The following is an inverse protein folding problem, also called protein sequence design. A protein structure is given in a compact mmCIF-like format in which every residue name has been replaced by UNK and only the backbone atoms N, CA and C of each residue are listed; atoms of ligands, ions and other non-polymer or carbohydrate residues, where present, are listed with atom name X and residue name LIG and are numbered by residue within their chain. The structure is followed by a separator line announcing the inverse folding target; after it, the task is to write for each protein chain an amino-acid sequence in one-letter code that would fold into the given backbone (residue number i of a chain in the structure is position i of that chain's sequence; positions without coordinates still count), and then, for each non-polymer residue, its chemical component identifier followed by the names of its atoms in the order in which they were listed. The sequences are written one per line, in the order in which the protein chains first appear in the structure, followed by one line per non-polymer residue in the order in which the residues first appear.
data_IF_935952153590
#
_entry.id   IF_935952153590
#
_cell.length_a   1.000
_cell.length_b   1.000
_cell.length_c   1.000
_cell.angle_alpha   90.00
_cell.angle_beta   90.00
_cell.angle_gamma   90.00
#
_symmetry.space_group_name_H-M   'P 1'
#
loop_
_entity.id
_entity.type
_entity.pdbx_description
1 polymer ?
#
# COMPACT_ATOMS: atom_id res chain seq x y z
N UNK A 1 -26.39 1.66 2.20
CA UNK A 1 -25.42 0.48 3.12
C UNK A 1 -24.37 0.27 1.73
N UNK A 2 -22.99 -0.05 2.80
CA UNK A 2 -21.88 -0.65 1.67
C UNK A 2 -22.06 -1.60 1.24
N UNK A 3 -21.62 -2.18 0.36
CA UNK A 3 -21.45 -3.75 0.02
C UNK A 3 -20.53 -4.63 1.12
N UNK A 4 -19.97 -3.99 1.64
CA UNK A 4 -18.87 -4.58 3.28
C UNK A 4 -20.22 -4.92 4.14
N UNK A 5 -20.85 -3.26 4.37
CA UNK A 5 -21.76 -3.87 5.49
C UNK A 5 -23.23 -4.84 5.08
N UNK A 6 -23.54 -4.49 4.13
CA UNK A 6 -24.96 -5.83 3.36
C UNK A 6 -24.06 -7.23 3.34
N UNK A 7 -22.81 -7.55 2.66
CA UNK A 7 -22.62 -8.72 2.97
C UNK A 7 -22.16 -9.26 4.75
N UNK A 8 -21.67 -8.41 5.62
CA UNK A 8 -21.42 -8.85 6.72
C UNK A 8 -22.49 -8.95 7.26
N UNK A 9 -23.74 -8.29 7.16
CA UNK A 9 -25.09 -8.22 7.86
C UNK A 9 -25.58 -9.74 7.40
N UNK A 10 -25.98 -10.19 5.77
CA UNK A 10 -26.31 -11.12 5.56
C UNK A 10 -25.51 -12.51 5.75
N UNK A 11 -24.31 -12.24 5.93
CA UNK A 11 -23.95 -13.71 6.71
C UNK A 11 -23.48 -13.67 7.83
N UNK A 12 -24.55 -13.13 8.67
CA UNK A 12 -24.68 -13.12 10.52
C UNK A 12 -23.26 -12.52 10.83
N UNK A 13 -22.51 -11.72 10.87
CA UNK A 13 -21.90 -10.76 11.08
C UNK A 13 -22.05 -9.42 11.67
N UNK A 14 -23.65 -9.64 11.97
CA UNK A 14 -24.79 -8.31 12.33
C UNK A 14 -23.57 -7.39 13.24
N UNK A 15 -23.10 -7.49 14.44
CA UNK A 15 -22.31 -6.57 15.38
C UNK A 15 -21.19 -6.17 14.28
N UNK A 16 -20.57 -6.64 13.36
CA UNK A 16 -19.47 -6.31 12.63
C UNK A 16 -20.07 -5.24 11.61
N UNK A 17 -21.08 -5.03 10.93
CA UNK A 17 -21.57 -4.55 9.95
C UNK A 17 -22.07 -3.23 11.09
N UNK A 18 -22.57 -3.31 11.80
CA UNK A 18 -23.10 -2.13 12.74
C UNK A 18 -21.54 -1.43 12.76
N UNK A 19 -20.70 -1.90 13.28
CA UNK A 19 -19.18 -1.20 13.71
C UNK A 19 -18.51 -0.49 12.51
N UNK A 20 -18.85 -1.34 10.93
CA UNK A 20 -18.19 -1.09 10.12
C UNK A 20 -19.07 0.48 9.83
N UNK A 21 -20.60 0.00 10.01
CA UNK A 21 -21.71 1.32 9.32
C UNK A 21 -21.80 2.63 9.99
N UNK A 22 -20.94 2.90 11.39
CA UNK A 22 -20.32 3.72 11.68
C UNK A 22 -19.14 4.52 11.60
N UNK A 23 -18.37 3.05 11.70
CA UNK A 23 -16.67 3.38 10.75
C UNK A 23 -16.18 4.29 9.69
N UNK A 24 -16.92 3.90 8.67
CA UNK A 24 -17.04 4.10 7.20
C UNK A 24 -17.36 5.50 6.58
N UNK A 25 -18.77 6.19 7.81
CA UNK A 25 -18.96 7.19 7.49
C UNK A 25 -18.13 8.83 8.09
N UNK A 26 -17.28 7.98 9.20
CA UNK A 26 -17.01 9.37 10.29
C UNK A 26 -15.63 10.03 9.56
N UNK A 27 -15.78 11.02 9.74
CA UNK A 27 -14.86 12.13 9.29
C UNK A 27 -13.22 11.42 9.02
N UNK A 28 -12.69 11.23 10.31
CA UNK A 28 -11.33 10.53 9.65
C UNK A 28 -11.34 9.39 8.81
N UNK A 29 -12.42 8.63 8.74
CA UNK A 29 -12.21 7.30 8.09
C UNK A 29 -12.36 7.70 6.49
N UNK A 30 -13.84 9.07 6.26
CA UNK A 30 -13.36 9.74 5.14
C UNK A 30 -12.74 10.19 4.47
N UNK A 31 -11.72 10.97 5.37
CA UNK A 31 -10.38 11.71 5.18
C UNK A 31 -9.64 11.08 3.91
N UNK A 32 -9.67 9.33 4.31
CA UNK A 32 -8.83 8.73 3.48
C UNK A 32 -9.42 8.59 1.87
N UNK A 33 -10.50 9.39 1.55
CA UNK A 33 -10.72 9.45 0.08
C UNK A 33 -10.26 10.75 -0.81
N UNK A 34 -9.44 11.84 0.18
CA UNK A 34 -8.24 12.65 -0.11
C UNK A 34 -6.92 11.83 -0.45
N UNK A 35 -6.75 11.08 0.06
CA UNK A 35 -5.49 10.62 0.59
C UNK A 35 -4.91 9.47 -0.62
N UNK A 36 -4.15 9.48 -1.89
CA UNK A 36 -3.88 8.57 -2.42
C UNK A 36 -3.09 7.40 -2.28
N UNK A 37 -3.12 6.69 -2.38
CA UNK A 37 -2.67 5.23 -1.91
C UNK A 37 -1.57 5.09 -3.14
N UNK A 38 -1.64 5.52 -4.04
CA UNK A 38 -0.01 5.15 -4.87
C UNK A 38 0.47 6.68 -5.01
N UNK A 39 0.46 7.41 -4.15
CA UNK A 39 1.11 8.73 -3.99
C UNK A 39 1.28 9.42 -5.28
N UNK A 40 2.34 9.64 -5.84
CA UNK A 40 3.06 10.33 -6.80
C UNK A 40 2.43 9.99 -8.20
N UNK A 41 1.85 8.61 -8.39
CA UNK A 41 1.84 7.79 -9.74
C UNK A 41 0.63 8.77 -10.73
N UNK A 42 -0.44 9.89 -9.89
CA UNK A 42 -0.91 11.25 -10.68
C UNK A 42 0.05 12.08 -11.82
N UNK A 43 1.39 12.25 -11.20
CA UNK A 43 2.29 13.36 -11.62
C UNK A 43 3.02 12.54 -12.76
N UNK A 44 3.52 10.73 -12.49
CA UNK A 44 4.60 10.21 -12.82
C UNK A 44 3.55 9.61 -14.54
N UNK A 45 2.79 9.08 -14.02
CA UNK A 45 1.84 7.93 -15.48
C UNK A 45 0.81 8.30 -15.45
N UNK A 46 -0.29 9.03 -14.96
CA UNK A 46 -1.64 9.24 -15.72
C UNK A 46 -2.79 10.02 -14.53
N UNK A 47 -2.87 11.20 -14.92
CA UNK A 47 -3.33 12.50 -13.95
C UNK A 47 -4.83 11.34 -13.58
N UNK A 48 -5.46 10.56 -14.60
CA UNK A 48 -6.84 9.82 -14.55
C UNK A 48 -7.03 8.70 -13.57
N UNK A 49 -6.12 8.68 -12.89
CA UNK A 49 -5.84 7.27 -11.82
C UNK A 49 -6.23 8.27 -10.29
N UNK A 50 -7.52 7.64 -10.08
CA UNK A 50 -7.69 7.99 -8.87
C UNK A 50 -7.84 6.84 -8.12
N UNK A 51 -7.33 5.90 -6.89
CA UNK A 51 -6.97 5.04 -6.37
C UNK A 51 -6.62 5.86 -4.79
N UNK A 52 -7.44 5.25 -4.20
CA UNK A 52 -7.61 5.94 -2.39
C UNK A 52 -7.20 5.25 -1.83
N UNK A 53 -6.71 5.67 -0.39
CA UNK A 53 -6.69 4.63 0.86
C UNK A 53 -8.00 4.31 1.39
N UNK A 54 -9.36 5.42 0.92
CA UNK A 54 -10.53 4.97 1.71
C UNK A 54 -11.00 3.63 0.90
N UNK A 55 -10.57 3.16 -0.53
CA UNK A 55 -11.37 2.24 -1.62
C UNK A 55 -10.51 1.08 -1.18
N UNK A 56 -9.15 1.20 -1.17
CA UNK A 56 -8.25 0.68 -0.44
C UNK A 56 -8.87 -0.64 1.13
N UNK A 57 -8.66 0.37 1.73
CA UNK A 57 -9.73 -0.24 3.45
C UNK A 57 -10.65 -1.02 3.13
N UNK A 58 -11.41 -0.28 2.44
CA UNK A 58 -12.83 -0.88 2.57
C UNK A 58 -12.83 -2.21 1.66
N UNK A 59 -12.00 -2.45 0.45
CA UNK A 59 -12.14 -3.82 -0.44
C UNK A 59 -10.94 -5.07 0.73
N UNK A 60 -9.98 -4.03 1.14
CA UNK A 60 -9.04 -4.89 2.11
C UNK A 60 -10.55 -5.73 3.52
N UNK A 61 -11.01 -4.81 4.31
CA UNK A 61 -11.83 -5.36 5.02
C UNK A 61 -13.04 -6.22 4.40
N UNK A 62 -13.42 -5.68 3.02
CA UNK A 62 -14.23 -6.59 1.87
C UNK A 62 -13.48 -8.07 2.02
N UNK A 63 -12.01 -8.62 1.60
CA UNK A 63 -11.54 -9.60 1.34
C UNK A 63 -11.47 -10.16 2.78
N UNK A 64 -11.53 -9.48 4.03
CA UNK A 64 -11.01 -10.41 5.23
C UNK A 64 -12.59 -10.73 5.29
N UNK A 65 -13.58 -10.44 5.38
CA UNK A 65 -15.02 -10.37 5.59
C UNK A 65 -15.10 -12.03 4.95
N UNK A 66 -14.63 -12.08 3.73
CA UNK A 66 -14.86 -13.64 3.06
C UNK A 66 -14.46 -14.52 3.28
N UNK A 67 -12.89 -14.32 3.88
CA UNK A 67 -12.12 -15.14 4.39
C UNK A 67 -12.43 -16.17 5.71
N UNK A 68 -13.19 -14.70 6.83
CA UNK A 68 -13.56 -15.31 7.65
C UNK A 68 -14.97 -15.65 7.39
N UNK A 69 -15.81 -15.31 7.11
CA UNK A 69 -17.14 -16.07 6.58
C UNK A 69 -17.05 -17.32 6.32
N UNK A 70 -16.35 -17.95 5.32
CA UNK A 70 -15.97 -18.67 4.17
C UNK A 70 -15.67 -19.79 5.02
N UNK A 71 -14.68 -19.57 5.72
CA UNK A 71 -13.82 -20.62 6.86
C UNK A 71 -14.59 -20.93 8.13
N UNK A 72 -15.73 -20.02 8.06
CA UNK A 72 -16.62 -20.41 9.23
C UNK A 72 -15.57 -19.66 10.87
N UNK A 73 -15.34 -18.79 10.57
CA UNK A 73 -14.48 -18.43 12.20
C UNK A 73 -15.96 -17.02 12.33
N UNK A 74 -15.71 -17.65 13.93
CA UNK A 74 -16.50 -17.19 14.52
C UNK A 74 -16.37 -15.22 14.45
N UNK A 75 -17.51 -14.53 14.69
CA UNK A 75 -18.10 -13.39 14.65
C UNK A 75 -16.84 -12.28 15.50
N UNK A 76 -16.67 -12.78 16.74
CA UNK A 76 -15.92 -12.15 18.16
C UNK A 76 -14.42 -12.07 17.46
N UNK A 77 -13.74 -13.11 16.67
CA UNK A 77 -12.48 -12.92 16.10
C UNK A 77 -12.35 -12.16 14.88
N UNK A 78 -13.72 -12.39 13.86
CA UNK A 78 -14.10 -11.88 12.92
C UNK A 78 -13.91 -10.72 13.13
N UNK A 79 -14.45 -9.79 14.10
CA UNK A 79 -14.44 -8.77 14.13
C UNK A 79 -13.15 -7.42 14.59
N UNK A 80 -12.38 -7.65 15.25
CA UNK A 80 -10.88 -7.60 14.97
C UNK A 80 -10.36 -7.63 13.72
N UNK A 81 -10.13 -9.15 13.12
CA UNK A 81 -9.87 -8.99 11.74
C UNK A 81 -10.09 -7.88 10.89
N UNK A 82 -11.31 -7.90 10.86
CA UNK A 82 -11.96 -6.87 9.69
C UNK A 82 -11.58 -5.74 10.07
N UNK A 83 -11.66 -5.52 11.12
CA UNK A 83 -11.73 -3.68 11.59
C UNK A 83 -10.20 -3.20 11.84
N UNK A 84 -9.36 -4.53 12.00
CA UNK A 84 -8.00 -4.20 11.74
C UNK A 84 -7.61 -3.97 10.09
N UNK A 85 -8.10 -4.42 9.20
CA UNK A 85 -8.22 -4.43 7.94
C UNK A 85 -8.34 -2.78 7.32
N UNK A 86 -9.82 -2.71 8.02
CA UNK A 86 -10.69 -1.33 7.83
C UNK A 86 -9.72 -0.54 7.89
N UNK A 87 -9.15 -0.37 9.47
CA UNK A 87 -8.22 1.04 10.01
C UNK A 87 -7.14 0.99 9.74
N UNK A 88 -6.36 -0.51 9.23
CA UNK A 88 -4.57 -0.18 9.01
C UNK A 88 -3.99 1.07 8.78
N UNK A 89 -4.91 1.69 7.44
CA UNK A 89 -4.18 2.80 6.30
C UNK A 89 -4.70 4.36 7.34
N UNK A 90 -5.33 3.69 8.52
CA UNK A 90 -6.27 5.14 9.10
C UNK A 90 -5.09 6.40 9.04
N UNK A 91 -3.63 6.10 9.45
CA UNK A 91 -2.72 6.91 9.99
C UNK A 91 -2.21 7.48 8.61
N UNK A 92 -2.30 7.20 7.74
CA UNK A 92 -1.55 7.56 6.47
C UNK A 92 -1.93 9.37 6.38
N UNK A 93 -1.09 10.32 5.85
CA UNK A 93 -1.22 11.87 5.44
C UNK A 93 -1.57 11.88 3.94
N UNK A 94 -1.23 13.25 3.65
CA UNK A 94 -1.05 13.36 2.42
C UNK A 94 -0.02 12.73 1.55
N UNK A 95 0.16 12.01 0.55
CA UNK A 95 0.78 11.47 -0.41
C UNK A 95 1.34 10.51 0.60
N UNK A 96 1.44 9.86 1.33
CA UNK A 96 1.89 8.54 2.25
C UNK A 96 3.21 9.22 2.33
N UNK A 97 4.19 8.12 1.78
CA UNK A 97 5.55 8.41 2.29
C UNK A 97 6.60 9.66 1.79
N UNK A 98 5.76 10.84 1.36
CA UNK A 98 6.50 12.28 1.56
C UNK A 98 5.86 13.02 2.29
N UNK A 99 4.60 12.88 2.72
CA UNK A 99 3.94 13.33 3.99
C UNK A 99 4.49 12.89 5.53
N UNK A 100 4.48 11.95 5.13
CA UNK A 100 5.44 11.27 6.23
C UNK A 100 7.02 11.48 6.60
N UNK A 101 7.73 11.47 5.19
CA UNK A 101 9.26 11.49 5.56
C UNK A 101 9.11 13.48 5.81
N UNK A 102 8.36 14.78 5.42
CA UNK A 102 8.63 15.98 5.87
C UNK A 102 8.17 16.08 7.17
N UNK A 103 7.25 15.56 7.56
CA UNK A 103 6.58 15.50 9.14
C UNK A 103 7.61 14.74 9.93
N UNK A 104 8.37 13.49 9.89
CA UNK A 104 9.33 12.93 10.62
C UNK A 104 10.34 13.57 11.11
N UNK A 105 11.15 14.26 10.02
CA UNK A 105 12.02 15.35 10.47
C UNK A 105 11.61 16.40 11.63
N UNK A 106 10.48 16.92 11.41
CA UNK A 106 9.73 18.19 12.39
C UNK A 106 9.38 17.57 13.85
N UNK A 107 8.37 16.52 13.75
CA UNK A 107 7.37 15.96 15.06
C UNK A 107 7.86 14.29 15.36
N UNK A 108 8.48 13.61 14.60
CA UNK A 108 8.89 12.71 15.11
C UNK A 108 7.90 11.53 14.33
N UNK A 109 7.25 11.90 12.80
CA UNK A 109 5.49 11.20 12.88
C UNK A 109 6.07 10.04 11.99
N UNK A 110 4.89 8.75 12.37
CA UNK A 110 4.83 7.42 12.19
C UNK A 110 3.38 7.83 11.60
N UNK A 111 3.15 6.68 10.72
CA UNK A 111 1.78 6.80 10.50
C UNK A 111 1.08 5.98 11.13
N UNK A 112 1.53 4.69 11.53
CA UNK A 112 1.13 3.76 12.13
C UNK A 112 0.93 4.55 13.89
N UNK A 113 1.29 4.85 14.66
CA UNK A 113 1.43 5.79 15.79
C UNK A 113 0.45 6.63 15.60
N UNK A 114 0.41 7.30 14.69
CA UNK A 114 -0.96 8.36 14.20
C UNK A 114 -2.26 7.68 14.30
N UNK A 115 -2.07 6.29 13.50
CA UNK A 115 -3.59 5.61 13.23
C UNK A 115 -3.72 5.40 14.90
N UNK A 116 -2.94 4.82 15.59
CA UNK A 116 -3.61 4.25 16.72
C UNK A 116 -4.01 5.72 17.53
N UNK A 117 -3.59 6.81 17.50
CA UNK A 117 -3.93 8.35 18.20
C UNK A 117 -4.99 8.26 17.57
N UNK A 118 -5.63 8.56 16.25
CA UNK A 118 -7.36 8.76 15.27
C UNK A 118 -7.81 8.07 15.92
N UNK A 119 -7.58 6.12 16.15
CA UNK A 119 -8.17 5.09 16.33
C UNK A 119 -8.77 5.26 18.13
N UNK A 120 -7.66 5.75 18.76
CA UNK A 120 -8.31 5.80 20.22
C UNK A 120 -8.74 7.24 20.56
N UNK A 121 -8.69 8.65 19.64
CA UNK A 121 -10.10 9.45 20.21
C UNK A 121 -10.62 9.79 19.18
N UNK A 122 -11.11 9.04 17.67
CA UNK A 122 -11.92 9.19 17.18
C UNK A 122 -13.04 8.27 17.38
N UNK A 123 -12.63 7.20 17.06
CA UNK A 123 -13.19 5.72 17.46
C UNK A 123 -13.95 5.08 18.60
N UNK A 124 -13.38 5.73 19.63
CA UNK A 124 -13.70 4.89 20.67
C UNK A 124 -15.39 5.18 21.88
N UNK A 125 -15.76 6.09 21.27
CA UNK A 125 -17.28 5.87 21.71
C UNK A 125 -17.91 4.90 20.79
N UNK A 126 -17.44 4.69 19.53
CA UNK A 126 -18.04 3.86 18.78
C UNK A 126 -17.79 1.95 19.08
N UNK A 127 -16.37 2.20 19.42
CA UNK A 127 -16.12 0.92 20.30
C UNK A 127 -16.99 0.30 21.66
N UNK A 128 -16.89 1.91 22.66
CA UNK A 128 -17.60 1.33 23.83
C UNK A 128 -18.86 0.81 23.70
N UNK A 129 -19.79 1.35 22.95
CA UNK A 129 -21.19 1.45 22.96
C UNK A 129 -21.44 -0.18 22.31
N UNK A 130 -20.33 -0.45 21.45
CA UNK A 130 -20.48 -2.12 21.04
C UNK A 130 -20.00 -2.71 21.62
N UNK A 131 -19.52 -2.63 22.87
CA UNK A 131 -18.68 -3.12 24.14
C UNK A 131 -17.27 -3.75 23.50
N UNK A 132 -16.51 -2.97 22.55
CA UNK A 132 -15.20 -4.09 21.88
C UNK A 132 -14.16 -2.91 22.90
N UNK A 133 -12.93 -3.66 23.08
CA UNK A 133 -12.20 -2.77 23.80
C UNK A 133 -11.05 -2.18 22.86
N UNK A 134 -10.45 -1.57 22.70
CA UNK A 134 -9.67 -1.04 21.65
C UNK A 134 -8.40 -1.74 21.92
N UNK A 135 -7.75 -2.60 23.00
CA UNK A 135 -6.72 -3.40 22.97
C UNK A 135 -7.18 -4.91 22.20
N UNK A 136 -8.57 -5.03 21.96
CA UNK A 136 -9.01 -6.32 21.76
C UNK A 136 -8.38 -6.31 20.02
N UNK A 137 -8.74 -5.28 19.15
CA UNK A 137 -8.67 -5.04 18.03
C UNK A 137 -7.08 -5.04 17.94
N UNK A 138 -6.17 -4.70 18.94
CA UNK A 138 -4.68 -5.31 18.12
C UNK A 138 -4.37 -6.44 18.72
N UNK A 139 -5.15 -7.03 19.26
CA UNK A 139 -4.22 -8.44 20.13
C UNK A 139 -5.18 -9.96 19.09
N UNK A 140 -4.72 -9.62 17.75
CA UNK A 140 -5.37 -10.70 16.62
C UNK A 140 -4.01 -11.61 17.07
N UNK A 141 -4.75 -12.84 17.21
CA UNK A 141 -4.37 -14.44 17.06
C UNK A 141 -3.25 -14.53 16.31
N UNK A 142 -1.95 -14.40 16.12
CA UNK A 142 -0.99 -15.03 15.32
C UNK A 142 -1.57 -15.44 14.13
N UNK A 143 -2.38 -16.76 13.77
CA UNK A 143 -2.92 -17.08 12.98
C UNK A 143 -3.43 -16.21 11.53
N UNK A 144 -4.44 -15.42 12.79
CA UNK A 144 -4.99 -14.47 11.81
C UNK A 144 -3.87 -12.84 11.37
N UNK A 145 -3.53 -12.57 11.90
CA UNK A 145 -2.54 -11.50 11.91
C UNK A 145 -1.64 -10.90 10.84
N UNK A 146 -1.23 -12.72 10.26
CA UNK A 146 -0.60 -12.63 9.25
C UNK A 146 -1.62 -12.49 7.77
N UNK A 147 -2.51 -12.78 7.50
CA UNK A 147 -3.42 -12.31 6.82
C UNK A 147 -3.18 -10.69 6.15
N UNK A 148 -2.40 -9.69 6.93
CA UNK A 148 -2.41 -8.55 7.01
C UNK A 148 -0.91 -7.98 7.25
N UNK A 149 -0.05 -8.86 7.62
CA UNK A 149 1.35 -8.77 8.05
C UNK A 149 2.12 -10.23 7.68
N UNK A 150 2.71 -10.26 6.63
CA UNK A 150 3.53 -11.14 5.80
C UNK A 150 4.23 -10.95 4.48
N UNK A 151 4.56 -12.39 4.01
CA UNK A 151 4.85 -12.13 2.52
C UNK A 151 3.95 -11.70 1.53
N UNK A 152 2.73 -12.39 1.83
CA UNK A 152 1.87 -12.41 0.84
C UNK A 152 0.40 -12.16 1.49
N UNK A 153 0.35 -11.02 2.15
CA UNK A 153 -0.26 -10.58 2.79
C UNK A 153 -1.86 -9.69 1.95
N UNK A 154 -3.18 -9.72 2.41
CA UNK A 154 -4.15 -8.76 1.70
C UNK A 154 -4.37 -7.61 1.41
N UNK A 155 -3.62 -6.83 2.16
CA UNK A 155 -3.24 -5.03 1.57
C UNK A 155 -2.52 -5.39 0.30
N UNK A 156 -1.20 -6.55 0.77
CA UNK A 156 -0.40 -6.01 -0.76
C UNK A 156 -1.16 -6.63 -2.16
N UNK A 157 -1.37 -8.28 -1.86
CA UNK A 157 -2.57 -8.61 -3.10
C UNK A 157 -3.43 -7.73 -3.36
N UNK A 158 -4.25 -6.81 -2.73
CA UNK A 158 -5.15 -5.93 -2.70
C UNK A 158 -4.09 -4.48 -3.67
N UNK A 159 -4.00 -4.06 -2.99
CA UNK A 159 -2.96 -2.87 -3.73
C UNK A 159 -2.14 -3.16 -4.79
N UNK A 160 -1.82 -4.15 -5.08
CA UNK A 160 -0.63 -4.73 -6.36
C UNK A 160 -1.68 -5.21 -7.19
N UNK A 161 -3.16 -6.20 -7.20
CA UNK A 161 -3.69 -6.46 -8.10
C UNK A 161 -4.89 -5.02 -8.65
N UNK A 162 -4.46 -4.27 -7.61
CA UNK A 162 -5.38 -3.28 -8.01
C UNK A 162 -4.83 -1.75 -9.05
N UNK A 163 -3.34 -2.01 -8.11
CA UNK A 163 -2.43 -1.27 -9.41
C UNK A 163 -2.24 -1.70 -10.62
N UNK A 164 -2.28 -3.25 -10.87
CA UNK A 164 -2.19 -3.39 -12.32
C UNK A 164 -3.52 -3.16 -13.22
N UNK A 165 -4.44 -3.50 -12.55
CA UNK A 165 -5.64 -2.80 -13.36
C UNK A 165 -5.74 -1.63 -14.14
N UNK A 166 -5.34 -0.43 -13.04
CA UNK A 166 -5.11 0.77 -13.18
C UNK A 166 -3.62 1.26 -14.44
N UNK A 167 -3.11 0.49 -14.14
CA UNK A 167 -2.14 0.47 -15.50
C UNK A 167 -2.24 -0.27 -16.71
N UNK A 168 -3.25 -0.92 -17.22
CA UNK A 168 -4.11 -1.81 -17.84
C UNK A 168 -3.11 -3.16 -18.20
N UNK A 169 -2.54 -3.82 -16.83
CA UNK A 169 -1.21 -4.87 -16.86
C UNK A 169 -2.61 -5.93 -16.75
N UNK A 170 -1.76 -7.03 -17.16
CA UNK A 170 -2.57 -8.47 -16.81
C UNK A 170 -2.19 -8.99 -15.46
N UNK A 171 -4.03 -8.49 -14.67
CA UNK A 171 -4.02 -8.58 -13.27
C UNK A 171 -4.20 -9.94 -12.96
N UNK A 172 -4.14 -10.34 -11.61
CA UNK A 172 -4.28 -11.89 -11.09
C UNK A 172 -5.51 -11.80 -10.71
N UNK A 173 -6.53 -12.98 -10.59
CA UNK A 173 -7.54 -13.26 -9.93
C UNK A 173 -7.70 -12.97 -8.66
N UNK A 174 -7.62 -12.20 -8.05
CA UNK A 174 -8.00 -12.27 -6.71
C UNK A 174 -9.13 -13.00 -6.03
N UNK A 175 -10.02 -12.46 -6.53
CA UNK A 175 -11.39 -12.91 -5.69
C UNK A 175 -11.33 -14.65 -6.00
N UNK A 176 -10.82 -15.23 -7.02
CA UNK A 176 -10.71 -16.89 -7.34
C UNK A 176 -9.89 -17.32 -5.71
N UNK A 177 -8.13 -16.60 -5.75
CA UNK A 177 -7.41 -16.86 -4.85
C UNK A 177 -7.92 -16.79 -3.59
N UNK A 178 -9.29 -15.53 -3.28
CA UNK A 178 -9.40 -15.50 -1.83
C UNK A 178 -10.31 -16.76 -1.14
N UNK A 179 -11.26 -16.69 -2.14
CA UNK A 179 -12.28 -18.15 -2.39
C UNK A 179 -11.55 -19.59 -2.13
N UNK A 180 -10.52 -19.76 -2.27
CA UNK A 180 -9.83 -20.70 -2.31
C UNK A 180 -8.50 -21.27 -0.91
N UNK A 181 -8.47 -19.81 -0.27
CA UNK A 181 -8.02 -19.64 1.30
C UNK A 181 -8.81 -20.73 2.11
N UNK A 182 -8.35 -21.30 2.82
CA UNK A 182 -8.82 -22.27 3.78
C UNK A 182 -7.76 -22.09 5.42
N UNK A 183 -8.80 -22.00 6.12
CA UNK A 183 -8.07 -22.00 7.35
C UNK A 183 -8.05 -23.47 8.16
N UNK A 184 -7.57 -24.14 8.73
CA UNK A 184 -6.92 -25.64 9.62
C UNK A 184 -7.17 -24.94 11.09
N UNK A 185 -8.25 -25.32 11.91
CA UNK A 185 -8.43 -25.54 13.24
C UNK A 185 -7.35 -26.08 13.81
N UNK A 186 -7.20 -27.18 13.34
CA UNK A 186 -6.02 -28.33 13.89
C UNK A 186 -4.49 -28.45 14.27
N UNK A 187 -4.27 -27.17 12.46
CA UNK A 187 -2.91 -26.99 12.61
C UNK A 187 -2.60 -25.24 12.68
N UNK A 188 -3.91 -24.78 12.79
CA UNK A 188 -4.13 -23.12 12.90
C UNK A 188 -3.30 -22.47 12.35
N UNK A 189 -3.58 -22.99 10.62
CA UNK A 189 -2.86 -22.29 9.26
C UNK A 189 -3.69 -22.20 8.08
N UNK A 190 -3.35 -21.26 7.60
CA UNK A 190 -4.01 -21.16 6.57
C UNK A 190 -3.45 -21.72 4.84
N UNK A 191 -3.59 -22.20 4.63
CA UNK A 191 -3.44 -23.18 3.35
C UNK A 191 -4.66 -22.94 1.79
N UNK A 192 -3.70 -22.61 0.75
CA UNK A 192 -4.00 -22.95 -0.71
C UNK A 192 -3.80 -24.30 -1.13
N UNK A 193 -5.34 -24.73 -2.40
CA UNK A 193 -4.67 -25.80 -2.85
C UNK A 193 -3.72 -25.22 -3.69
N UNK A 194 -2.39 -26.49 -3.69
CA UNK A 194 -1.32 -26.27 -4.66
C UNK A 194 -1.48 -26.27 -6.07
N UNK A 195 -2.90 -26.28 -6.76
CA UNK A 195 -3.20 -25.83 -8.37
C UNK A 195 -3.17 -24.26 -8.27
N UNK A 196 -2.96 -23.70 -7.16
CA UNK A 196 -3.15 -22.18 -7.25
C UNK A 196 -1.46 -21.94 -7.84
N UNK A 197 -0.63 -22.86 -7.22
CA UNK A 197 1.08 -22.30 -7.60
C UNK A 197 1.09 -21.43 -8.65
N UNK A 198 0.67 -21.22 -9.71
CA UNK A 198 0.77 -20.60 -10.74
C UNK A 198 0.30 -19.19 -10.50
N UNK A 199 -0.53 -18.78 -10.40
CA UNK A 199 -1.34 -17.90 -9.98
C UNK A 199 -0.68 -16.86 -8.15
N UNK A 200 -0.33 -17.64 -7.47
CA UNK A 200 0.77 -17.18 -6.61
C UNK A 200 2.06 -16.32 -7.13
N UNK A 201 2.62 -17.38 -8.15
CA UNK A 201 3.74 -16.98 -9.03
C UNK A 201 3.55 -16.15 -10.21
N UNK A 202 2.38 -15.60 -10.75
CA UNK A 202 1.70 -14.72 -11.59
C UNK A 202 1.66 -13.35 -10.24
N UNK A 203 1.39 -13.38 -9.26
CA UNK A 203 1.62 -12.47 -8.28
C UNK A 203 2.80 -11.75 -8.00
N UNK A 204 3.75 -12.75 -8.01
CA UNK A 204 5.38 -12.18 -7.29
C UNK A 204 5.75 -11.47 -8.74
N UNK A 205 5.24 -12.38 -9.66
CA UNK A 205 6.05 -11.72 -10.96
C UNK A 205 5.49 -10.23 -11.49
N UNK A 206 4.12 -10.14 -11.00
CA UNK A 206 3.43 -8.81 -11.09
C UNK A 206 3.48 -7.73 -10.39
N UNK A 207 4.00 -7.85 -9.07
CA UNK A 207 4.51 -7.52 -8.17
C UNK A 207 6.29 -6.77 -8.23
N UNK A 208 6.81 -7.47 -8.75
CA UNK A 208 8.04 -7.17 -9.47
C UNK A 208 7.99 -5.98 -10.68
N UNK A 209 7.53 -6.55 -11.27
CA UNK A 209 6.76 -5.68 -12.43
C UNK A 209 6.51 -4.16 -12.42
N UNK A 210 5.61 -4.22 -10.97
CA UNK A 210 4.87 -3.21 -10.53
C UNK A 210 6.50 -2.39 -10.11
N UNK A 211 7.01 -2.84 -8.71
CA UNK A 211 7.72 -2.62 -8.08
C UNK A 211 9.04 -1.59 -9.09
N UNK A 212 9.52 -2.26 -10.27
CA UNK A 212 10.74 -2.23 -11.09
C UNK A 212 10.50 -1.23 -11.78
N UNK A 213 9.05 -0.95 -12.61
CA UNK A 213 9.00 -0.48 -13.79
C UNK A 213 8.24 1.15 -13.36
N UNK A 214 6.94 0.99 -12.22
CA UNK A 214 6.97 2.20 -11.41
C UNK A 214 6.79 2.86 -10.47
N UNK A 215 6.76 1.80 -9.21
CA UNK A 215 7.30 2.54 -7.92
C UNK A 215 8.74 3.26 -8.15
N UNK A 216 9.10 1.90 -8.32
CA UNK A 216 11.19 2.53 -8.05
C UNK A 216 11.49 3.28 -9.45
N UNK A 217 10.39 3.89 -9.85
CA UNK A 217 11.08 4.38 -11.69
C UNK A 217 11.59 5.61 -11.34
N UNK A 218 12.55 5.60 -12.18
CA UNK A 218 13.06 7.12 -11.76
C UNK A 218 12.82 7.86 -11.57
N UNK A 219 11.55 7.80 -12.80
CA UNK A 219 10.80 9.24 -12.90
C UNK A 219 9.39 9.34 -11.81
N UNK A 220 9.32 8.47 -11.03
CA UNK A 220 8.45 8.19 -10.34
C UNK A 220 9.53 8.84 -8.52
N UNK A 221 10.37 8.60 -8.26
CA UNK A 221 11.56 8.86 -7.60
C UNK A 221 11.65 10.24 -7.75
N UNK A 222 12.10 10.83 -8.95
CA UNK A 222 12.07 12.16 -9.28
C UNK A 222 11.21 13.12 -8.88
N UNK A 223 9.92 12.76 -9.33
CA UNK A 223 8.75 13.63 -9.04
C UNK A 223 8.15 13.21 -7.12
N UNK A 224 8.50 12.20 -6.84
CA UNK A 224 8.85 12.56 -5.10
C UNK A 224 9.47 13.42 -4.33
N UNK A 225 10.51 13.32 -4.84
CA UNK A 225 12.26 14.46 -4.41
C UNK A 225 10.96 16.01 -4.74
N UNK A 226 10.83 16.26 -6.12
CA UNK A 226 10.39 17.40 -6.43
C UNK A 226 9.31 18.14 -5.29
N UNK A 227 8.58 17.01 -5.48
CA UNK A 227 6.97 17.18 -4.26
C UNK A 227 7.51 16.89 -3.07
N UNK A 228 8.47 16.51 -2.55
CA UNK A 228 9.21 16.94 -0.88
C UNK A 228 9.84 18.26 -1.39
N UNK A 229 10.66 18.70 -2.09
CA UNK A 229 10.88 20.14 -2.00
C UNK A 229 10.23 20.92 -2.35
N UNK A 230 8.68 21.28 -3.22
CA UNK A 230 7.83 22.17 -3.15
C UNK A 230 7.05 21.75 -1.62
N UNK A 231 6.61 20.76 -1.26
CA UNK A 231 5.77 20.71 -0.08
C UNK A 231 6.15 21.11 0.69
N UNK A 232 7.82 20.61 1.42
CA UNK A 232 8.22 21.05 2.43
C UNK A 232 8.20 22.88 2.68
N UNK A 233 8.27 23.23 1.82
CA UNK A 233 8.21 25.19 1.56
C UNK A 233 6.92 25.83 1.94
N UNK A 234 5.55 24.78 2.07
CA UNK A 234 4.27 25.10 2.50
C UNK A 234 4.29 25.53 4.01
N UNK A 235 4.41 26.65 4.36
CA UNK A 235 3.69 27.43 5.64
C UNK A 235 2.51 26.24 6.64
N UNK A 236 2.33 26.08 7.29
CA UNK A 236 1.85 25.58 8.17
C UNK A 236 0.98 24.23 7.50
N UNK A 237 1.78 23.14 6.97
CA UNK A 237 1.22 22.27 7.03
C UNK A 237 0.86 20.93 7.78
N UNK A 238 -0.29 20.32 7.58
CA UNK A 238 -1.13 19.87 8.89
C UNK A 238 -1.36 18.57 8.15
N UNK A 239 -1.37 17.58 9.29
CA UNK A 239 -1.67 16.38 9.60
C UNK A 239 -2.93 16.21 8.28
N UNK A 240 -3.91 16.83 8.80
CA UNK A 240 -5.49 16.63 8.20
C UNK A 240 -5.18 17.28 6.60
N UNK A 241 -4.34 17.61 6.33
CA UNK A 241 -4.28 18.65 5.23
C UNK A 241 -4.60 17.71 4.02
N UNK A 242 -5.81 18.37 3.18
CA UNK A 242 -5.98 18.16 2.13
C UNK A 242 -5.48 17.60 0.94
N UNK A 243 -4.92 16.45 0.42
CA UNK A 243 -3.88 16.60 -1.13
C UNK A 243 -4.84 17.25 -2.49
N UNK A 244 -5.56 17.59 -2.34
CA UNK A 244 -6.19 18.21 -3.58
C UNK A 244 -5.86 19.74 -3.51
N UNK A 245 -5.74 20.23 -2.35
CA UNK A 245 -5.23 21.68 -1.83
C UNK A 245 -3.56 21.87 -2.05
N UNK A 246 -2.57 20.81 -1.78
CA UNK A 246 -1.89 20.95 -2.07
C UNK A 246 -1.26 20.47 -3.62
N UNK A 247 -1.68 19.57 -4.10
CA UNK A 247 -1.78 19.49 -5.68
C UNK A 247 -2.10 20.96 -6.40
N UNK A 248 -3.32 21.57 -5.86
CA UNK A 248 -3.64 23.21 -6.73
C UNK A 248 -2.23 23.60 -6.13
N UNK A 249 -1.90 23.51 -5.05
CA UNK A 249 -0.56 24.59 -4.73
C UNK A 249 0.11 24.35 -6.23
N UNK A 250 0.56 23.48 -6.17
CA UNK A 250 1.70 22.69 -6.88
C UNK A 250 1.79 22.99 -8.20
N UNK A 251 0.51 22.60 -8.69
CA UNK A 251 0.09 22.98 -10.04
C UNK A 251 0.16 24.49 -10.59
N UNK A 252 -0.25 25.31 -9.51
CA UNK A 252 -0.45 27.01 -9.47
C UNK A 252 1.56 27.25 -9.30
N UNK A 253 2.58 26.70 -8.87
CA UNK A 253 4.06 26.63 -8.45
C UNK A 253 4.50 26.62 -10.27
N UNK A 254 4.67 27.71 -10.85
CA UNK A 254 5.13 27.64 -12.63
C UNK A 254 7.24 27.07 -12.36
N UNK A 255 7.64 26.98 -11.09
CA UNK A 255 8.77 26.42 -11.12
C UNK A 255 8.55 25.30 -11.05
N UNK A 256 7.49 24.02 -10.51
CA UNK A 256 7.15 22.43 -10.31
C UNK A 256 6.81 22.19 -11.61
N UNK A 257 5.86 23.44 -12.19
CA UNK A 257 5.35 22.86 -13.45
C UNK A 257 5.99 22.30 -14.00
N UNK A 258 6.79 23.95 -14.42
CA UNK A 258 8.60 24.08 -15.31
C UNK A 258 9.15 22.89 -15.61
N UNK A 259 9.63 21.79 -13.95
CA UNK A 259 10.70 20.83 -13.95
C UNK A 259 9.48 19.58 -14.49
N UNK A 260 8.49 19.70 -13.80
CA UNK A 260 7.49 18.42 -14.06
C UNK A 260 7.79 18.67 -15.56
N UNK A 261 7.23 19.36 -16.36
CA UNK A 261 6.96 19.64 -17.82
C UNK A 261 8.12 19.37 -18.64
N UNK A 262 9.32 19.64 -17.85
CA UNK A 262 10.74 18.66 -18.91
C UNK A 262 10.68 17.51 -18.39
N UNK A 263 10.67 16.88 -17.17
CA UNK A 263 10.56 15.72 -17.00
C UNK A 263 9.72 14.72 -18.02
N UNK A 264 8.33 15.46 -17.98
CA UNK A 264 7.42 14.59 -19.10
C UNK A 264 7.97 14.93 -20.55
N UNK A 265 8.63 15.85 -20.81
CA UNK A 265 9.11 15.89 -22.40
C UNK A 265 10.04 14.60 -22.64
N UNK A 266 10.92 13.96 -21.57
CA UNK A 266 11.64 12.85 -22.03
C UNK A 266 11.10 11.70 -22.36
N UNK A 267 11.48 11.08 -23.40
CA UNK A 267 10.86 9.83 -24.13
C UNK A 267 11.09 8.61 -22.90
N UNK A 268 10.51 7.42 -23.24
CA UNK A 268 10.58 6.42 -22.39
C UNK A 268 12.12 5.55 -22.61
N UNK A 269 12.78 5.62 -23.47
CA UNK A 269 13.94 5.11 -24.20
C UNK A 269 15.16 6.02 -23.31
N UNK A 270 15.06 7.02 -23.04
CA UNK A 270 15.91 7.42 -22.28
C UNK A 270 15.58 7.30 -20.55
N UNK A 271 14.46 7.17 -20.20
CA UNK A 271 14.39 6.53 -19.08
C UNK A 271 14.58 5.13 -18.77
N UNK A 272 14.67 4.42 -19.58
CA UNK A 272 14.98 3.19 -19.71
C UNK A 272 16.49 3.22 -19.76
N UNK A 273 17.22 3.41 -20.71
CA UNK A 273 18.64 3.68 -20.69
C UNK A 273 19.57 3.73 -19.20
N UNK A 274 18.87 4.66 -18.35
CA UNK A 274 18.96 4.95 -16.80
C UNK A 274 18.88 4.03 -16.21
N UNK A 275 18.20 2.56 -16.80
CA UNK A 275 17.91 1.25 -15.94
C UNK A 275 18.38 0.49 -16.25
N UNK A 276 19.54 0.35 -17.41
CA UNK A 276 20.05 -1.45 -17.38
C UNK A 276 21.66 -0.90 -16.94
N UNK A 277 22.56 0.09 -16.71
CA UNK A 277 24.06 -0.13 -16.38
C UNK A 277 23.80 -0.20 -14.83
N UNK A 278 24.65 -1.98 -14.58
CA UNK A 278 24.62 -2.26 -13.49
C UNK A 278 25.35 -1.62 -12.82
N UNK A 279 25.18 -1.25 -11.56
CA UNK A 279 26.26 -1.33 -10.07
C UNK A 279 27.48 -0.33 -9.83
N UNK A 280 27.94 0.57 -11.16
CA UNK A 280 28.90 0.94 -11.26
C UNK A 280 28.97 2.48 -11.90
N UNK A 281 28.80 3.81 -11.25
CA UNK A 281 29.00 4.99 -11.66
C UNK A 281 27.29 5.74 -11.46
N UNK A 282 27.23 5.95 -10.65
CA UNK A 282 26.17 7.40 -10.94
C UNK A 282 26.72 8.58 -11.31
N UNK A 283 28.30 8.81 -11.66
CA UNK A 283 28.32 9.84 -12.36
C UNK A 283 28.10 9.80 -13.95
N UNK A 284 27.66 9.03 -14.35
CA UNK A 284 27.30 8.86 -15.90
C UNK A 284 26.04 9.35 -15.91
N UNK A 285 25.02 9.52 -14.88
CA UNK A 285 23.49 9.93 -14.80
C UNK A 285 23.82 11.34 -14.75
N UNK A 286 24.11 11.74 -13.89
CA UNK A 286 24.62 13.35 -13.34
C UNK A 286 24.78 14.24 -14.75
N UNK A 287 25.80 13.57 -16.00
CA UNK A 287 25.84 14.45 -17.05
C UNK A 287 24.89 14.25 -17.49
N UNK A 288 23.86 13.13 -17.60
CA UNK A 288 22.79 13.11 -18.50
C UNK A 288 21.45 14.67 -18.20
N UNK A 289 21.85 14.74 -16.56
CA UNK A 289 21.12 15.92 -16.29
C UNK A 289 21.27 17.13 -16.86
N UNK A 290 22.99 17.36 -16.40
CA UNK A 290 23.79 18.74 -16.79
C UNK A 290 23.42 18.51 -18.32
N UNK A 291 23.09 17.87 -19.62
CA UNK A 291 22.89 17.96 -20.61
C UNK A 291 21.54 18.34 -20.67
N UNK A 292 20.81 18.40 -19.58
CA UNK A 292 19.67 19.10 -19.89
C UNK A 292 19.18 20.77 -19.47
N UNK A 293 20.14 20.81 -19.48
CA UNK A 293 20.16 22.58 -18.64
C UNK A 293 19.80 22.63 -17.59
N UNK A 294 19.36 21.85 -16.67
CA UNK A 294 19.15 21.93 -15.12
C UNK A 294 20.20 22.45 -14.34
N UNK A 295 20.81 23.72 -14.16
CA UNK A 295 21.46 23.93 -13.59
C UNK A 295 21.73 23.37 -11.95
N UNK A 296 23.01 22.42 -12.12
CA UNK A 296 23.60 21.85 -11.02
C UNK A 296 24.60 22.57 -10.54
N UNK A 297 25.28 23.69 -10.93
CA UNK A 297 26.41 24.56 -10.34
C UNK A 297 26.37 24.94 -9.26
N UNK A 298 24.73 25.20 -8.81
CA UNK A 298 25.02 25.82 -7.15
C UNK A 298 25.19 24.55 -6.51
N UNK A 299 26.23 23.91 -6.05
CA UNK A 299 27.34 23.41 -5.03
C UNK A 299 27.21 23.56 -3.49
N UNK A 300 25.53 23.20 -2.98
CA UNK A 300 25.67 22.89 -1.79
C UNK A 300 24.48 22.16 -1.76
N UNK A 301 23.75 21.05 -2.95
CA UNK A 301 22.73 19.89 -2.84
C UNK A 301 24.12 18.90 -2.70
N UNK A 302 24.48 18.42 -1.94
CA UNK A 302 24.99 17.18 -1.86
C UNK A 302 23.85 16.26 -2.00
N UNK A 303 24.26 15.32 -2.93
CA UNK A 303 23.40 14.40 -3.63
C UNK A 303 23.79 13.36 -2.80
N UNK A 304 25.29 13.27 -2.24
CA UNK A 304 25.41 12.17 -1.11
C UNK A 304 24.66 12.11 0.11
N UNK A 305 23.22 12.81 0.33
CA UNK A 305 22.52 13.17 1.50
C UNK A 305 21.00 12.46 1.37
N UNK A 306 20.86 13.09 -0.41
CA UNK A 306 19.27 11.61 -0.52
C UNK A 306 19.77 10.33 -0.56
N UNK A 307 19.47 10.03 0.63
CA UNK A 307 19.52 8.66 0.42
C UNK A 307 18.27 7.89 -0.38
N UNK A 308 18.96 7.56 -1.98
CA UNK A 308 17.93 7.33 -3.34
C UNK A 308 17.98 5.92 -2.25
N UNK A 309 16.62 5.41 -2.04
CA UNK A 309 15.87 4.74 -1.37
C UNK A 309 16.91 3.51 -2.26
N UNK A 310 17.20 2.44 -1.53
CA UNK A 310 17.77 1.36 -1.71
C UNK A 310 16.57 0.61 -2.74
N UNK A 311 16.86 0.36 -3.68
CA UNK A 311 16.08 -1.00 -4.50
C UNK A 311 16.39 -1.92 -3.59
N UNK A 312 15.11 -3.09 -3.37
CA UNK A 312 15.38 -3.44 -2.26
C UNK A 312 15.64 -5.06 -2.93
N UNK A 313 16.87 -4.95 -3.38
CA UNK A 313 16.98 -5.87 -4.75
C UNK A 313 16.49 -6.36 -5.04
N UNK A 314 16.45 -7.07 -5.95
CA UNK A 314 15.63 -7.90 -7.12
C UNK A 314 14.33 -8.86 -6.46
N UNK A 315 13.64 -7.97 -5.79
CA UNK A 315 12.33 -9.24 -5.45
C UNK A 315 12.80 -10.43 -5.98
N UNK A 316 13.06 -11.50 -4.86
CA UNK A 316 13.49 -12.73 -5.39
C UNK A 316 12.03 -13.24 -5.72
N UNK A 317 11.90 -13.77 -6.88
CA UNK A 317 10.61 -14.53 -7.38
C UNK A 317 11.26 -15.74 -7.07
N UNK A 318 10.70 -17.07 -6.55
CA UNK A 318 11.14 -18.23 -6.38
C UNK A 318 10.25 -18.89 -7.51
N UNK A 319 12.10 -19.46 -8.31
CA UNK A 319 12.09 -20.50 -9.54
C UNK A 319 11.19 -21.64 -9.60
N UNK A 320 10.90 -22.18 -8.39
CA UNK A 320 10.00 -23.82 -8.64
C UNK A 320 9.30 -23.86 -7.36
N UNK A 321 8.13 -24.85 -6.99
CA UNK A 321 7.48 -24.75 -6.11
C UNK A 321 8.57 -24.96 -4.60
N UNK A 322 9.32 -25.66 -4.68
CA UNK A 322 10.41 -26.11 -3.75
C UNK A 322 10.89 -24.91 -3.02
N UNK A 323 11.56 -23.78 -4.18
CA UNK A 323 11.95 -22.15 -4.19
C UNK A 323 10.55 -21.51 -3.33
N UNK A 324 9.57 -21.83 -3.65
CA UNK A 324 8.32 -20.82 -3.13
C UNK A 324 8.74 -21.54 -1.70
N UNK A 325 8.25 -22.96 -1.55
CA UNK A 325 8.09 -23.27 0.19
C UNK A 325 9.25 -22.68 0.88
N UNK A 326 10.18 -22.71 0.14
CA UNK A 326 11.70 -22.14 0.93
C UNK A 326 11.75 -20.52 1.55
N UNK A 327 11.00 -20.07 0.52
CA UNK A 327 10.60 -18.65 0.19
C UNK A 327 9.59 -17.83 1.18
N UNK A 328 8.86 -19.01 1.45
CA UNK A 328 7.46 -18.44 2.34
C UNK A 328 8.01 -19.04 3.67
N UNK A 329 8.90 -20.05 4.13
CA UNK A 329 8.96 -20.64 5.00
C UNK A 329 8.52 -21.82 5.64
N UNK A 330 7.88 -22.36 4.44
CA UNK A 330 6.61 -23.33 4.50
C UNK A 330 7.00 -24.80 4.59
N UNK A 331 6.83 -25.65 5.65
CA UNK A 331 7.64 -26.98 5.49
C UNK A 331 6.00 -28.00 4.78
N UNK A 332 6.92 -29.01 3.95
CA UNK A 332 5.76 -29.80 3.22
C UNK A 332 5.00 -30.59 3.86
N UNK A 333 3.99 -30.53 3.92
CA UNK A 333 3.14 -31.89 5.05
C UNK A 333 2.18 -32.56 3.45
N UNK A 334 2.56 -34.13 4.10
CA UNK A 334 2.26 -35.20 2.86
C UNK A 334 0.64 -34.87 1.90
N UNK A 335 -0.08 -33.83 2.47
CA UNK A 335 -1.52 -33.57 1.93
C UNK A 335 -1.67 -32.95 0.60
N UNK A 336 -0.98 -32.81 -0.01
CA UNK A 336 -0.96 -31.57 -1.82
C UNK A 336 -1.28 -30.68 -1.34
N UNK A 337 -1.00 -29.75 -0.12
CA UNK A 337 -1.66 -28.38 0.10
C UNK A 337 -0.20 -27.46 0.03
N UNK A 338 -0.20 -26.04 -0.11
CA UNK A 338 0.57 -24.80 0.06
C UNK A 338 -0.05 -24.63 1.16
N UNK A 339 1.29 -23.85 2.08
CA UNK A 339 0.66 -23.21 3.22
C UNK A 339 1.12 -22.17 2.43
N UNK A 340 -0.01 -20.90 2.82
CA UNK A 340 -0.04 -19.46 3.20
C UNK A 340 0.25 -18.82 4.55
N UNK A 341 1.62 -17.53 4.55
CA UNK A 341 1.29 -17.18 5.69
C UNK A 341 1.50 -17.95 7.00
N UNK A 342 3.24 -19.08 6.92
CA UNK A 342 3.43 -19.04 8.01
C UNK A 342 4.29 -18.22 8.60
#
# INVERSE_FOLDING_TARGET
MSKLTSYLESNGYVKTALLVSEIIPNPWFKRLKDISYLATFRFAFDNSVEFTRYQHSIKTAYYLSRLMIENHIEEEIGIKVILQGLLHDIGHIFFSHIGERILRKSENFNHEEYGDIIINENFYSVFKIHNIHLPLIKEIPNQYKILLNSHIDLDTLQGITKTAKLLKIKKIDLEKLIMNMHYSENTKIWHINNTFYKEILNFWKLKRIIYQNYVYSIKNQFIEYLMMKYISRIKNLSKILIESKIINSLKNNINFMNELNKLNSLKDEDVTKINLKKTEKFNTDMNILENLGIDISNKNYIISKVKIFKNPGLIKIPRSLTDLNDFLGVHYHKEKRLYIFT
#
